data_IF_034251484856
#
_entry.id   IF_034251484856
#
_cell.length_a   1.000
_cell.length_b   1.000
_cell.length_c   1.000
_cell.angle_alpha   90.00
_cell.angle_beta   90.00
_cell.angle_gamma   90.00
#
_symmetry.space_group_name_H-M   'P 1'
#
loop_
_entity.id
_entity.type
_entity.pdbx_description
1 polymer ?
#
# COMPACT_ATOMS: atom_id res chain seq x y z
N UNK A 1 29.33 -9.75 -4.72
CA UNK A 1 28.55 -10.57 -4.35
C UNK A 1 26.86 -9.79 -3.94
N UNK A 2 25.71 -10.01 -4.67
CA UNK A 2 24.76 -9.57 -4.93
C UNK A 2 23.90 -9.92 -3.72
N UNK A 3 23.58 -9.97 -2.26
CA UNK A 3 22.50 -10.90 -1.83
C UNK A 3 21.11 -10.49 -2.47
N UNK A 4 20.87 -11.29 -3.77
CA UNK A 4 19.69 -12.04 -4.15
C UNK A 4 18.34 -12.41 -2.45
N UNK A 5 17.83 -11.47 -2.06
CA UNK A 5 17.15 -11.69 -1.05
C UNK A 5 15.92 -12.10 -1.82
N UNK A 6 15.70 -13.67 -1.60
CA UNK A 6 14.54 -14.04 -2.47
C UNK A 6 13.10 -13.35 -1.55
N UNK A 7 12.33 -12.83 -2.61
CA UNK A 7 11.27 -12.53 -2.17
C UNK A 7 10.11 -13.62 -2.00
N UNK A 8 9.67 -13.04 -0.49
CA UNK A 8 8.73 -14.37 -0.26
C UNK A 8 7.02 -13.76 -0.65
N UNK A 9 7.02 -14.67 -1.41
CA UNK A 9 5.38 -14.75 -2.33
C UNK A 9 4.24 -14.72 -0.85
N UNK A 10 3.51 -14.20 -0.54
CA UNK A 10 2.27 -14.47 0.36
C UNK A 10 1.13 -14.40 -0.45
N UNK A 11 0.16 -15.54 -0.04
CA UNK A 11 -0.86 -15.65 -0.84
C UNK A 11 -2.38 -14.81 -0.59
N UNK A 12 -2.67 -14.25 -1.74
CA UNK A 12 -4.49 -13.42 -1.71
C UNK A 12 -5.35 -14.36 -1.70
N UNK A 13 -5.86 -15.04 -0.66
CA UNK A 13 -7.09 -16.12 -0.55
C UNK A 13 -8.49 -15.59 -0.71
N UNK A 14 -9.02 -15.62 -1.42
CA UNK A 14 -10.84 -15.18 -1.83
C UNK A 14 -11.93 -16.15 -1.70
N UNK A 15 -12.38 -15.83 -0.48
CA UNK A 15 -13.65 -16.48 -0.11
C UNK A 15 -14.73 -16.44 -0.93
N UNK A 16 -15.89 -17.33 -1.83
CA UNK A 16 -17.07 -17.05 -1.69
C UNK A 16 -18.39 -17.84 -1.06
N UNK A 17 -18.77 -17.39 -0.09
CA UNK A 17 -20.35 -18.31 0.46
C UNK A 17 -19.00 -19.28 1.72
N UNK A 18 -18.29 -18.85 2.37
CA UNK A 18 -17.21 -19.50 3.11
C UNK A 18 -16.34 -20.39 2.07
N UNK A 19 -16.54 -20.72 1.14
CA UNK A 19 -15.41 -21.20 0.09
C UNK A 19 -14.43 -20.98 -0.19
N UNK A 20 -12.83 -21.16 -0.64
CA UNK A 20 -11.85 -20.63 -1.23
C UNK A 20 -12.71 -21.02 -2.60
N UNK A 21 -12.25 -19.58 -3.43
CA UNK A 21 -12.05 -20.02 -4.81
C UNK A 21 -11.31 -19.09 -5.50
N UNK A 22 -10.58 -18.42 -5.21
CA UNK A 22 -8.86 -18.10 -5.58
C UNK A 22 -8.19 -18.10 -4.56
N UNK A 23 -6.90 -18.48 -5.05
CA UNK A 23 -5.83 -18.05 -4.31
C UNK A 23 -4.45 -17.31 -5.32
N UNK A 24 -4.35 -16.43 -4.88
CA UNK A 24 -3.10 -15.24 -5.96
C UNK A 24 -1.71 -15.41 -5.20
N UNK A 25 -0.85 -15.91 -5.62
CA UNK A 25 0.03 -15.79 -5.13
C UNK A 25 0.81 -14.02 -5.33
N UNK A 26 1.30 -12.88 -4.67
CA UNK A 26 2.04 -11.95 -4.38
C UNK A 26 2.86 -12.09 -4.15
N UNK A 27 3.80 -10.24 -4.67
CA UNK A 27 5.12 -10.51 -3.97
C UNK A 27 5.09 -8.74 -3.08
N UNK A 28 4.56 -9.44 -2.09
CA UNK A 28 4.83 -8.54 -1.01
C UNK A 28 6.02 -8.28 -0.21
N UNK A 29 6.38 -7.19 0.27
CA UNK A 29 7.89 -6.48 1.08
C UNK A 29 7.49 -5.59 2.14
N UNK A 30 7.78 -6.06 3.59
CA UNK A 30 7.43 -5.12 4.62
C UNK A 30 8.75 -3.81 4.64
N UNK A 31 8.10 -3.16 4.42
CA UNK A 31 8.77 -1.56 4.87
C UNK A 31 7.68 -0.19 5.50
N UNK A 32 9.41 0.08 6.46
CA UNK A 32 8.86 1.23 7.37
C UNK A 32 8.91 2.32 6.64
N UNK A 33 7.27 2.88 6.68
CA UNK A 33 6.97 4.34 6.19
C UNK A 33 7.57 5.41 7.10
N UNK A 34 8.28 6.25 6.79
CA UNK A 34 9.00 7.71 7.24
C UNK A 34 8.54 9.32 6.25
N UNK A 35 7.86 9.91 6.92
CA UNK A 35 7.58 11.36 6.73
C UNK A 35 8.61 12.52 7.84
N UNK A 36 9.40 13.28 7.64
CA UNK A 36 10.03 14.20 8.36
C UNK A 36 11.02 13.34 9.14
N UNK A 37 11.01 13.43 10.45
CA UNK A 37 11.63 13.32 11.43
C UNK A 37 10.63 11.84 11.74
N UNK A 38 9.58 11.21 11.57
CA UNK A 38 8.84 10.38 12.11
C UNK A 38 8.37 9.28 10.93
N UNK A 39 8.99 8.03 12.01
CA UNK A 39 8.82 6.64 11.17
C UNK A 39 8.22 5.71 11.95
N UNK A 40 7.46 4.91 10.87
CA UNK A 40 6.94 3.97 11.51
C UNK A 40 6.95 2.99 12.47
N UNK A 41 6.29 2.74 13.70
CA UNK A 41 7.15 1.44 14.62
C UNK A 41 6.84 0.44 13.94
N UNK A 42 6.12 -0.29 13.37
CA UNK A 42 6.16 -1.60 12.58
C UNK A 42 5.92 -0.97 10.82
N UNK A 43 6.72 -2.64 10.29
CA UNK A 43 6.62 -2.43 8.85
C UNK A 43 5.03 -2.78 8.60
N UNK A 44 4.99 -2.46 7.27
CA UNK A 44 3.90 -2.80 6.57
C UNK A 44 4.36 -3.16 5.34
N UNK A 45 2.98 -4.03 4.96
CA UNK A 45 3.49 -5.05 3.93
C UNK A 45 2.77 -4.31 2.82
N UNK A 46 3.50 -4.31 1.67
CA UNK A 46 3.23 -3.44 0.44
C UNK A 46 3.79 -4.36 -0.88
N UNK A 47 2.73 -4.28 -1.56
CA UNK A 47 2.89 -5.10 -3.37
C UNK A 47 3.84 -4.74 -4.05
N UNK A 48 4.84 -5.26 -4.75
CA UNK A 48 5.74 -5.05 -5.64
C UNK A 48 4.92 -4.95 -6.98
N UNK A 49 4.78 -3.96 -7.42
CA UNK A 49 3.21 -3.95 -8.49
C UNK A 49 4.41 -3.01 -9.85
N UNK A 50 4.89 -3.72 -10.51
CA UNK A 50 5.64 -2.74 -11.69
C UNK A 50 4.43 -2.38 -13.04
N UNK A 51 3.40 -2.38 -12.74
CA UNK A 51 1.86 -1.79 -13.39
C UNK A 51 1.85 -0.84 -12.74
N UNK A 52 2.23 -0.10 -11.59
CA UNK A 52 2.06 1.26 -10.74
C UNK A 52 2.82 2.15 -11.29
N UNK A 53 2.04 3.09 -11.81
CA UNK A 53 3.04 4.21 -12.02
C UNK A 53 3.24 5.37 -10.85
N UNK A 54 2.96 4.83 -9.62
CA UNK A 54 2.89 5.68 -8.35
C UNK A 54 2.67 4.55 -6.99
N UNK A 55 3.05 4.49 -6.17
CA UNK A 55 3.13 4.07 -4.85
C UNK A 55 1.52 4.83 -4.44
N UNK A 56 0.10 3.99 -3.99
CA UNK A 56 -0.43 4.21 -2.95
C UNK A 56 -0.48 3.59 -1.99
N UNK A 57 -1.03 4.16 -0.66
CA UNK A 57 -0.92 3.78 0.55
C UNK A 57 -2.17 3.86 1.73
N UNK A 58 -2.88 3.05 2.00
CA UNK A 58 -4.35 3.35 3.33
C UNK A 58 -3.81 4.25 3.54
N UNK A 59 -4.97 5.04 3.84
CA UNK A 59 -5.28 6.51 4.66
C UNK A 59 -4.97 6.62 6.20
N UNK A 60 -5.39 5.53 6.61
CA UNK A 60 -5.60 4.61 8.14
C UNK A 60 -3.36 4.97 8.24
N UNK A 61 -2.59 4.32 7.60
CA UNK A 61 -1.52 4.40 7.72
C UNK A 61 -0.82 5.79 7.59
N UNK A 62 -1.39 6.93 7.05
CA UNK A 62 -1.00 8.41 7.09
C UNK A 62 -0.67 8.64 8.82
N UNK A 63 -1.32 8.05 9.88
CA UNK A 63 -1.26 8.38 11.25
C UNK A 63 -0.21 7.85 11.90
N UNK A 64 0.34 6.64 11.27
CA UNK A 64 1.36 6.00 11.98
C UNK A 64 2.90 6.52 11.81
N UNK A 65 3.07 7.93 10.60
CA UNK A 65 3.85 8.70 10.60
C UNK A 65 3.49 10.01 10.82
N UNK A 66 3.00 10.10 11.93
CA UNK A 66 1.81 11.72 12.30
C UNK A 66 1.44 12.14 11.04
N UNK A 67 0.65 12.27 10.11
CA UNK A 67 0.32 13.08 9.47
C UNK A 67 -1.40 12.56 9.31
N UNK A 68 -1.91 13.89 9.79
CA UNK A 68 -3.25 13.77 9.58
C UNK A 68 -4.32 14.27 8.60
N UNK A 69 -4.63 13.57 8.07
CA UNK A 69 -5.29 13.45 6.92
C UNK A 69 -6.83 14.26 6.97
N UNK A 70 -6.92 14.97 7.48
CA UNK A 70 -8.09 15.96 7.94
C UNK A 70 -7.66 17.30 6.81
N UNK A 71 -6.50 17.08 5.62
CA UNK A 71 -6.01 18.31 4.71
C UNK A 71 -5.90 17.84 3.83
N UNK A 72 -6.25 18.06 2.70
CA UNK A 72 -5.90 17.44 1.03
C UNK A 72 -7.33 17.28 0.10
N UNK A 73 -6.24 17.71 -1.18
CA UNK A 73 -7.47 18.10 -2.01
C UNK A 73 -7.51 16.69 -2.89
N UNK A 74 -8.90 16.08 -3.15
CA UNK A 74 -8.85 15.43 -4.09
C UNK A 74 -8.30 15.51 -5.14
N UNK A 75 -7.92 14.37 -5.94
CA UNK A 75 -7.56 13.91 -7.21
C UNK A 75 -7.69 12.26 -7.94
N UNK A 76 -8.16 12.54 -8.96
CA UNK A 76 -8.52 11.39 -9.64
C UNK A 76 -7.25 10.90 -10.68
N UNK A 77 -7.41 9.30 -10.43
CA UNK A 77 -6.13 8.73 -10.90
C UNK A 77 -7.15 7.74 -11.73
N UNK A 78 -6.64 7.65 -12.73
CA UNK A 78 -7.63 6.17 -13.79
C UNK A 78 -6.84 4.92 -14.13
N UNK A 79 -7.23 4.01 -13.99
CA UNK A 79 -7.14 2.39 -14.16
C UNK A 79 -8.07 1.66 -13.20
N UNK A 80 -8.80 1.27 -14.00
CA UNK A 80 -9.96 0.11 -13.40
C UNK A 80 -9.97 -0.94 -12.59
N UNK A 81 -10.18 0.01 -11.78
CA UNK A 81 -11.74 -1.02 -10.30
C UNK A 81 -11.89 0.02 -9.87
N UNK A 82 -13.09 0.38 -9.62
CA UNK A 82 -13.94 0.97 -8.52
C UNK A 82 -13.25 1.17 -7.31
N UNK A 83 -13.03 2.78 -7.02
CA UNK A 83 -12.53 3.05 -5.77
C UNK A 83 -13.17 4.39 -5.04
N UNK A 84 -14.22 4.47 -3.98
CA UNK A 84 -14.83 5.65 -3.45
C UNK A 84 -14.27 6.73 -2.88
N UNK A 85 -14.82 7.71 -2.96
CA UNK A 85 -13.85 9.05 -2.49
C UNK A 85 -14.91 10.08 -1.44
N UNK A 86 -14.41 9.63 -0.21
CA UNK A 86 -14.55 10.70 0.74
C UNK A 86 -14.78 10.82 2.20
N UNK A 87 -13.57 10.06 2.64
CA UNK A 87 -13.72 9.72 4.10
C UNK A 87 -12.21 9.41 4.76
N UNK A 88 -11.31 9.50 4.11
CA UNK A 88 -10.13 9.26 5.19
C UNK A 88 -9.85 7.84 4.70
N UNK A 89 -9.20 7.48 3.80
CA UNK A 89 -8.64 5.55 3.40
C UNK A 89 -7.66 5.53 2.67
N UNK A 90 -6.86 6.47 1.38
CA UNK A 90 -5.22 6.33 1.07
C UNK A 90 -4.74 8.01 1.16
N UNK A 91 -3.38 7.90 0.87
CA UNK A 91 -2.51 8.80 0.96
C UNK A 91 -1.03 8.22 -0.40
N UNK A 92 -0.72 9.36 -0.72
CA UNK A 92 0.83 9.05 -1.88
C UNK A 92 1.70 9.40 -1.19
N UNK A 93 2.70 8.98 -1.76
CA UNK A 93 3.95 9.03 -1.23
C UNK A 93 4.67 9.65 -2.74
N UNK A 94 4.95 10.59 -2.57
CA UNK A 94 6.01 11.32 -3.70
C UNK A 94 7.75 11.15 -3.46
N UNK A 95 8.24 10.06 -3.91
CA UNK A 95 9.51 10.48 -3.76
C UNK A 95 10.22 11.45 -4.84
N UNK A 96 10.71 12.54 -4.58
CA UNK A 96 11.36 13.56 -5.04
C UNK A 96 12.87 13.19 -5.13
N UNK A 97 13.75 13.10 -6.09
CA UNK A 97 15.08 12.39 -5.74
C UNK A 97 15.69 14.33 -5.63
#
# INVERSE_FOLDING_TARGET
MSLQKKIELTPDIYHKNGKVYKVVDRPYVPLFLKYGSKKSKTPVNCLLDSGADRNLFPGSWAATVGISLTKGKKRTILGDEIKFDLKSNSFELVFRR
#
